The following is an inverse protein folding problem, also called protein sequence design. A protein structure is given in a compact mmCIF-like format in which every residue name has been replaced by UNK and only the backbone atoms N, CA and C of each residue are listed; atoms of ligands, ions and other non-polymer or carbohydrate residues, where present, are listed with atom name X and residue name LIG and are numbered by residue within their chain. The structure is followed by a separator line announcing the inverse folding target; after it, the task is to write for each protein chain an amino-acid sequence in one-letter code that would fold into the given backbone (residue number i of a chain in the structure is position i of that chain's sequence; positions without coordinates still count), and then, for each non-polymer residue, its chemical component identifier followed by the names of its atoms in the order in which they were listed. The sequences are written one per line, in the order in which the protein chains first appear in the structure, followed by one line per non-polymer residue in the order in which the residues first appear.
data_IF_663696783591
#
_entry.id   IF_663696783591
#
_cell.length_a   1.000
_cell.length_b   1.000
_cell.length_c   1.000
_cell.angle_alpha   90.00
_cell.angle_beta   90.00
_cell.angle_gamma   90.00
#
_symmetry.space_group_name_H-M   'P 1'
#
loop_
_entity.id
_entity.type
_entity.pdbx_description
1 polymer ?
#
# COMPACT_ATOMS: atom_id res chain seq x y z
N UNK A 1 2.64 -69.39 -41.70
CA UNK A 1 1.31 -68.99 -41.09
C UNK A 1 0.98 -69.26 -40.16
N UNK A 2 0.77 -67.65 -39.56
CA UNK A 2 -0.69 -67.07 -38.96
C UNK A 2 -0.96 -68.08 -37.44
N UNK A 3 -1.54 -67.76 -36.39
CA UNK A 3 -2.65 -67.26 -35.90
C UNK A 3 -2.12 -65.98 -34.67
N UNK A 4 -2.92 -64.88 -35.31
CA UNK A 4 -2.71 -63.65 -34.12
C UNK A 4 -3.74 -64.11 -33.53
N UNK A 5 -3.84 -63.17 -32.19
CA UNK A 5 -5.17 -62.54 -31.95
C UNK A 5 -5.50 -63.59 -30.39
N UNK A 6 -5.72 -63.34 -29.16
CA UNK A 6 -6.63 -62.18 -28.48
C UNK A 6 -6.16 -63.10 -26.99
N UNK A 7 -6.51 -62.29 -26.41
CA UNK A 7 -6.81 -61.02 -25.77
C UNK A 7 -6.01 -60.44 -23.92
N UNK A 8 -6.43 -59.10 -23.73
CA UNK A 8 -6.71 -58.57 -22.85
C UNK A 8 -5.81 -58.69 -21.48
N UNK A 9 -5.50 -57.57 -20.88
CA UNK A 9 -4.46 -57.54 -19.77
C UNK A 9 -3.21 -57.77 -19.88
N UNK A 10 -2.60 -56.64 -19.47
CA UNK A 10 -2.57 -55.44 -18.86
C UNK A 10 -1.36 -54.43 -18.98
N UNK A 11 -2.09 -52.92 -19.96
CA UNK A 11 -1.60 -52.04 -19.99
C UNK A 11 -1.50 -51.71 -18.62
N UNK A 12 -0.55 -51.38 -18.09
CA UNK A 12 -0.20 -50.84 -16.81
C UNK A 12 1.26 -49.69 -17.69
N UNK A 13 -0.16 -48.38 -17.93
CA UNK A 13 1.69 -47.57 -17.85
C UNK A 13 2.11 -47.57 -16.50
N UNK A 14 3.68 -47.93 -16.30
CA UNK A 14 4.54 -47.65 -15.38
C UNK A 14 4.88 -46.32 -15.27
N UNK A 15 3.25 -45.46 -15.03
CA UNK A 15 3.94 -43.85 -14.62
C UNK A 15 4.59 -44.11 -13.44
N UNK A 16 6.28 -44.22 -13.64
CA UNK A 16 6.86 -43.69 -12.51
C UNK A 16 6.13 -42.42 -12.16
N UNK A 17 6.43 -42.87 -10.24
CA UNK A 17 5.54 -41.44 -9.38
C UNK A 17 6.77 -40.36 -9.78
N UNK A 18 6.33 -39.40 -10.02
CA UNK A 18 7.14 -38.33 -10.16
C UNK A 18 7.10 -37.94 -8.38
N UNK A 19 8.73 -38.20 -8.33
CA UNK A 19 9.16 -37.88 -7.07
C UNK A 19 9.11 -36.80 -7.19
N UNK A 20 8.08 -35.60 -6.41
CA UNK A 20 7.66 -34.27 -6.30
C UNK A 20 8.84 -34.58 -4.73
N UNK A 21 9.99 -34.13 -5.39
CA UNK A 21 10.79 -33.41 -4.42
C UNK A 21 10.15 -32.46 -3.93
N UNK A 22 10.32 -32.65 -2.40
CA UNK A 22 9.51 -31.09 -1.27
C UNK A 22 10.07 -29.93 -1.76
N UNK A 23 10.29 -29.17 -2.95
CA UNK A 23 10.74 -28.03 -3.20
C UNK A 23 10.24 -27.16 -2.14
N UNK A 24 11.44 -26.64 -0.89
CA UNK A 24 11.16 -25.86 -0.19
C UNK A 24 10.05 -24.76 -1.02
N UNK A 25 9.63 -24.29 -0.58
CA UNK A 25 8.37 -23.32 -0.53
C UNK A 25 9.54 -21.98 -1.29
N UNK A 26 9.75 -22.12 -2.65
CA UNK A 26 10.52 -20.81 -2.71
C UNK A 26 9.39 -19.71 -2.48
N UNK A 27 9.96 -18.90 -1.75
CA UNK A 27 8.85 -17.80 -1.31
C UNK A 27 8.91 -16.84 -2.12
N UNK A 28 7.88 -16.96 -2.99
CA UNK A 28 7.53 -16.19 -4.16
C UNK A 28 7.31 -14.75 -4.06
N UNK A 29 8.33 -14.03 -4.33
CA UNK A 29 8.51 -12.51 -4.28
C UNK A 29 7.73 -12.31 -5.19
N UNK A 30 6.31 -11.94 -4.84
CA UNK A 30 5.41 -11.06 -5.87
C UNK A 30 5.89 -9.75 -6.33
N UNK A 31 5.47 -9.38 -7.06
CA UNK A 31 5.94 -8.37 -7.78
C UNK A 31 5.46 -7.00 -6.39
N UNK A 32 6.61 -6.21 -6.15
CA UNK A 32 6.47 -5.00 -5.20
C UNK A 32 5.41 -4.02 -5.95
N UNK A 33 4.35 -3.97 -6.05
CA UNK A 33 3.58 -3.22 -6.58
C UNK A 33 3.48 -2.03 -5.34
N UNK A 34 3.56 -0.72 -5.40
CA UNK A 34 3.01 0.62 -4.70
C UNK A 34 2.01 0.73 -5.05
N UNK A 35 1.40 1.04 -3.69
CA UNK A 35 -0.25 1.61 -3.93
C UNK A 35 0.35 3.42 -3.52
N UNK A 36 -0.35 4.27 -4.51
CA UNK A 36 -0.39 5.82 -4.20
C UNK A 36 -2.23 5.97 -3.99
N UNK A 37 -2.33 6.33 -2.66
CA UNK A 37 -3.69 6.91 -2.49
C UNK A 37 -3.58 8.27 -1.99
N UNK A 38 -4.62 9.35 -2.22
CA UNK A 38 -4.73 10.70 -2.14
C UNK A 38 -5.70 11.17 -1.38
N UNK A 39 -5.42 11.24 -0.18
CA UNK A 39 -6.56 11.68 1.15
C UNK A 39 -6.70 13.28 1.21
N UNK A 40 -8.09 13.36 1.50
CA UNK A 40 -8.62 14.92 1.22
C UNK A 40 -8.28 16.01 0.04
N UNK A 41 -8.29 17.08 0.11
CA UNK A 41 -8.58 17.96 -1.18
C UNK A 41 -7.33 18.57 -2.11
N UNK A 42 -6.62 17.31 -2.59
CA UNK A 42 -5.79 17.65 -3.24
C UNK A 42 -6.00 18.15 -5.11
N UNK A 43 -5.11 19.37 -5.24
CA UNK A 43 -5.06 19.58 -6.75
C UNK A 43 -4.95 18.57 -7.55
N UNK A 44 -5.55 18.23 -8.90
CA UNK A 44 -5.59 17.49 -10.10
C UNK A 44 -4.24 17.67 -10.66
N UNK A 45 -3.64 18.64 -10.76
CA UNK A 45 -2.53 19.53 -11.43
C UNK A 45 -1.42 19.13 -10.20
N UNK A 46 -1.60 19.03 -8.90
CA UNK A 46 0.00 18.57 -8.33
C UNK A 46 -0.19 17.08 -8.63
N UNK A 47 -1.02 16.55 -8.28
CA UNK A 47 -1.44 14.66 -8.27
C UNK A 47 -0.72 14.45 -9.64
N UNK A 48 -0.54 15.14 -11.14
CA UNK A 48 0.16 14.68 -12.32
C UNK A 48 1.48 14.98 -11.73
N UNK A 49 2.44 15.73 -11.14
CA UNK A 49 3.46 16.24 -10.84
C UNK A 49 4.39 14.87 -10.24
N UNK A 50 3.56 14.88 -8.98
CA UNK A 50 3.89 14.04 -8.21
C UNK A 50 4.02 12.09 -9.09
N UNK A 51 3.28 12.01 -9.58
CA UNK A 51 2.80 10.57 -10.77
C UNK A 51 4.16 10.51 -11.40
N UNK A 52 4.32 12.05 -12.14
CA UNK A 52 5.29 11.97 -13.08
C UNK A 52 6.69 11.95 -12.47
N UNK A 53 7.25 12.30 -11.05
CA UNK A 53 8.65 12.30 -10.69
C UNK A 53 8.45 11.04 -9.88
N UNK A 54 7.43 10.65 -8.79
CA UNK A 54 7.16 9.05 -8.40
C UNK A 54 8.00 7.83 -9.85
N UNK A 55 7.61 8.10 -10.62
CA UNK A 55 8.03 7.24 -11.78
C UNK A 55 9.28 7.18 -12.27
N UNK A 56 9.74 8.56 -12.05
CA UNK A 56 11.18 8.64 -12.39
C UNK A 56 12.29 8.14 -11.41
N UNK A 57 12.02 8.45 -10.53
CA UNK A 57 12.53 8.56 -9.21
C UNK A 57 12.50 6.82 -8.91
N UNK A 58 11.90 5.90 -9.14
CA UNK A 58 11.06 4.59 -8.46
C UNK A 58 11.22 3.38 -9.73
N UNK A 59 11.32 4.06 -10.78
CA UNK A 59 11.27 2.82 -11.84
C UNK A 59 11.83 1.76 -11.95
N UNK A 60 12.80 1.67 -11.05
CA UNK A 60 13.41 -0.18 -11.33
C UNK A 60 13.02 -1.12 -9.71
N UNK A 61 12.74 0.02 -8.96
CA UNK A 61 12.53 -0.36 -7.44
C UNK A 61 11.35 -0.91 -7.05
N UNK A 62 10.23 -0.50 -7.69
CA UNK A 62 9.26 -0.92 -7.82
C UNK A 62 8.66 -2.06 -8.96
N UNK A 63 7.73 -3.06 -8.99
CA UNK A 63 6.88 -3.41 -10.39
C UNK A 63 6.42 -2.56 -11.02
N UNK A 64 5.51 -2.04 -10.73
CA UNK A 64 4.55 -0.75 -10.78
C UNK A 64 3.93 -0.29 -9.79
N UNK A 65 3.74 1.20 -9.87
CA UNK A 65 2.99 2.20 -9.27
C UNK A 65 1.48 2.33 -9.28
N UNK A 66 0.90 1.80 -8.24
CA UNK A 66 -0.43 1.68 -8.70
C UNK A 66 -1.11 3.12 -7.84
N UNK A 67 -1.88 4.06 -9.16
CA UNK A 67 -2.71 5.11 -8.51
C UNK A 67 -3.75 4.75 -7.91
N UNK A 68 -4.03 4.66 -6.69
CA UNK A 68 -5.37 4.31 -6.21
C UNK A 68 -6.61 4.82 -5.87
N UNK A 69 -6.05 6.30 -6.36
CA UNK A 69 -7.52 7.45 -6.75
C UNK A 69 -7.04 8.31 -5.36
N UNK A 70 -8.48 8.99 -4.93
CA UNK A 70 -8.45 10.20 -4.31
C UNK A 70 -9.65 9.51 -3.38
N UNK A 71 -9.44 9.95 -1.71
CA UNK A 71 -10.24 9.59 -0.64
C UNK A 71 -10.65 10.31 -0.08
N UNK A 72 -11.89 11.28 -0.13
CA UNK A 72 -12.26 12.37 0.92
C UNK A 72 -12.45 11.78 2.21
N UNK A 73 -11.97 12.57 3.10
CA UNK A 73 -12.08 12.24 4.37
C UNK A 73 -13.85 12.38 5.33
N UNK A 74 -14.32 11.77 5.62
CA UNK A 74 -15.68 11.90 5.79
C UNK A 74 -15.34 13.12 7.34
N UNK A 75 -16.53 13.72 7.42
CA UNK A 75 -16.22 15.29 8.19
C UNK A 75 -15.81 14.83 9.67
N UNK A 76 -17.12 13.34 10.04
CA UNK A 76 -16.78 12.62 11.26
C UNK A 76 -15.78 12.58 11.93
N UNK A 77 -14.85 12.08 10.57
CA UNK A 77 -13.69 11.62 10.76
C UNK A 77 -12.52 12.52 10.79
N UNK A 78 -12.48 13.44 10.49
CA UNK A 78 -11.68 14.69 10.53
C UNK A 78 -11.73 15.40 11.79
N UNK A 79 -13.09 15.44 12.56
CA UNK A 79 -12.52 16.61 14.04
C UNK A 79 -13.01 15.45 14.76
N UNK A 80 -11.89 14.15 14.72
CA UNK A 80 -11.87 12.93 16.06
C UNK A 80 -10.26 13.02 16.18
N UNK A 81 -10.02 13.72 17.52
CA UNK A 81 -8.91 13.46 18.45
C UNK A 81 -7.72 14.48 17.56
N UNK A 82 -8.00 15.40 17.46
CA UNK A 82 -7.56 16.61 16.36
C UNK A 82 -6.47 17.49 17.62
N UNK A 83 -5.31 17.45 17.30
CA UNK A 83 -4.17 18.34 17.99
C UNK A 83 -4.26 19.86 17.35
N UNK A 84 -5.06 20.65 18.25
CA UNK A 84 -4.46 22.36 18.12
C UNK A 84 -3.33 22.93 18.68
N UNK A 85 -2.36 23.37 17.75
CA UNK A 85 -1.58 24.45 17.92
C UNK A 85 -1.55 25.87 17.42
N UNK A 86 -0.51 26.20 17.71
CA UNK A 86 -1.10 27.74 17.58
C UNK A 86 0.04 27.81 15.63
N UNK A 87 -0.29 28.90 15.27
CA UNK A 87 0.16 29.22 13.84
C UNK A 87 1.92 29.69 14.05
N UNK A 88 2.79 29.19 14.17
CA UNK A 88 4.24 29.43 14.13
C UNK A 88 4.57 30.81 13.14
N UNK A 89 4.22 31.16 12.17
CA UNK A 89 4.42 31.70 11.15
C UNK A 89 4.05 33.60 11.05
N UNK A 90 2.65 33.71 11.52
CA UNK A 90 2.03 35.03 11.31
C UNK A 90 1.25 35.86 12.21
N UNK A 91 0.37 34.59 12.59
CA UNK A 91 -0.49 35.34 13.59
C UNK A 91 -0.92 34.29 14.86
N UNK A 92 -0.52 34.70 15.90
CA UNK A 92 -0.99 33.76 17.46
C UNK A 92 -2.55 33.67 17.87
N UNK A 93 -2.97 34.27 17.17
CA UNK A 93 -4.81 34.25 17.42
C UNK A 93 -5.12 32.82 16.06
N UNK A 94 -4.13 32.30 15.15
CA UNK A 94 -4.77 31.25 14.21
C UNK A 94 -4.17 30.04 14.64
N UNK A 95 -5.14 29.00 15.01
CA UNK A 95 -4.77 27.93 15.59
C UNK A 95 -5.19 27.01 14.32
N UNK A 96 -3.65 25.92 14.27
CA UNK A 96 -3.95 24.74 13.21
C UNK A 96 -4.48 23.05 13.70
N UNK A 97 -5.03 23.14 12.91
CA UNK A 97 -5.83 21.64 13.13
C UNK A 97 -5.40 20.40 12.83
N UNK A 98 -4.17 19.72 13.39
CA UNK A 98 -3.21 18.23 13.20
C UNK A 98 -4.22 17.06 13.15
N UNK A 99 -3.92 16.47 12.37
CA UNK A 99 -4.85 15.30 11.98
C UNK A 99 -3.50 13.84 12.50
N UNK A 100 -3.78 13.05 13.31
CA UNK A 100 -3.28 11.87 13.80
C UNK A 100 -2.72 11.18 12.33
N UNK A 101 -2.04 10.68 12.74
CA UNK A 101 -1.15 9.71 11.43
C UNK A 101 -1.76 8.10 11.56
N UNK A 102 -2.47 7.52 12.25
CA UNK A 102 -2.92 6.10 12.78
C UNK A 102 -4.28 6.41 12.03
N UNK A 103 -5.16 7.70 11.85
CA UNK A 103 -6.54 7.60 10.90
C UNK A 103 -6.45 7.08 9.47
N UNK A 104 -5.00 7.76 8.99
CA UNK A 104 -4.25 7.67 7.28
C UNK A 104 -3.67 6.32 7.03
N UNK A 105 -3.19 5.95 8.67
CA UNK A 105 -2.89 4.12 8.34
C UNK A 105 -4.01 2.91 7.70
N UNK A 106 -5.11 3.09 9.25
CA UNK A 106 -6.13 2.15 8.37
C UNK A 106 -6.59 2.59 7.15
N UNK A 107 -7.00 3.88 6.44
CA UNK A 107 -7.49 4.31 5.44
C UNK A 107 -6.85 3.33 4.43
N UNK A 108 -5.34 3.07 4.67
CA UNK A 108 -4.28 3.28 3.69
C UNK A 108 -4.20 1.51 3.45
N UNK A 109 -3.88 1.45 4.99
CA UNK A 109 -3.89 -0.68 5.07
C UNK A 109 -5.36 -1.08 4.35
N UNK A 110 -5.99 -0.45 4.23
CA UNK A 110 -7.48 -0.83 4.14
C UNK A 110 -7.45 -1.15 2.50
N UNK A 111 -7.11 -0.15 1.68
CA UNK A 111 -6.79 0.05 0.46
C UNK A 111 -5.83 -0.78 -0.20
N UNK A 112 -4.60 -1.45 0.28
CA UNK A 112 -3.23 -2.17 0.20
C UNK A 112 -4.34 -3.18 0.01
N UNK A 113 -4.64 -3.88 1.16
CA UNK A 113 -5.79 -4.71 1.55
C UNK A 113 -6.14 -5.62 0.21
N UNK A 114 -7.36 -4.71 -0.14
CA UNK A 114 -8.22 -4.74 -0.85
C UNK A 114 -7.71 -4.74 -2.70
N UNK A 115 -6.55 -4.24 -2.67
CA UNK A 115 -6.17 -3.98 -4.16
C UNK A 115 -4.96 -5.18 -4.20
N UNK A 116 -4.46 -5.95 -2.90
CA UNK A 116 -3.73 -6.50 -2.90
C UNK A 116 -2.12 -6.15 -3.11
N UNK A 117 -1.73 -4.87 -2.96
CA UNK A 117 -0.79 -4.13 -3.04
C UNK A 117 0.22 -4.54 -1.84
N UNK A 118 1.72 -4.37 -2.17
CA UNK A 118 2.95 -4.97 -1.15
C UNK A 118 3.32 -3.46 0.20
N UNK A 119 2.97 -2.78 -0.50
CA UNK A 119 3.36 -1.49 -0.07
C UNK A 119 2.14 -0.21 -0.32
N UNK A 120 2.23 1.05 0.47
CA UNK A 120 1.23 2.27 -0.15
C UNK A 120 1.30 3.40 1.09
N UNK A 121 1.18 4.11 -0.29
CA UNK A 121 1.96 6.05 0.30
C UNK A 121 0.24 6.31 0.47
N UNK A 122 0.06 7.19 1.62
CA UNK A 122 -0.71 8.09 1.61
C UNK A 122 -0.36 9.69 1.36
N UNK A 123 -0.73 10.39 0.50
CA UNK A 123 -0.32 11.76 0.17
C UNK A 123 -1.37 12.70 0.55
N UNK A 124 -1.40 13.86 2.10
CA UNK A 124 -2.58 14.62 2.11
C UNK A 124 -2.42 16.02 1.97
N UNK A 125 -3.16 16.88 1.67
CA UNK A 125 -3.08 18.28 2.05
C UNK A 125 -3.37 18.74 3.48
N UNK A 126 -3.70 17.76 4.70
CA UNK A 126 -3.98 17.81 5.97
C UNK A 126 -2.88 18.28 6.72
N UNK A 127 -2.51 19.17 7.65
CA UNK A 127 -1.30 18.88 8.41
C UNK A 127 -1.76 17.79 9.81
N UNK A 128 -0.66 16.68 9.85
CA UNK A 128 -0.25 15.84 10.56
C UNK A 128 0.39 15.41 11.79
N UNK A 129 0.18 14.91 12.99
CA UNK A 129 1.11 14.60 13.63
C UNK A 129 1.33 13.18 14.31
N UNK A 130 2.55 12.75 14.97
CA UNK A 130 2.67 11.48 15.27
C UNK A 130 1.92 10.96 16.14
N UNK A 131 1.11 9.47 15.57
CA UNK A 131 -0.39 8.70 16.82
C UNK A 131 0.84 8.51 17.97
N UNK A 132 2.23 8.45 17.77
CA UNK A 132 3.06 7.60 18.55
C UNK A 132 3.85 8.07 19.70
N UNK A 133 4.42 9.82 19.12
CA UNK A 133 5.13 10.62 19.62
C UNK A 133 4.32 12.14 19.62
N UNK A 134 3.79 11.99 21.25
CA UNK A 134 3.13 13.37 21.57
C UNK A 134 4.00 14.73 21.66
N UNK A 135 5.41 14.33 21.71
CA UNK A 135 6.98 15.25 21.64
C UNK A 135 6.55 16.08 20.43
N UNK A 136 6.22 15.32 19.22
CA UNK A 136 6.12 16.01 18.00
C UNK A 136 5.03 17.32 17.68
N UNK A 137 5.57 18.16 17.94
CA UNK A 137 4.22 19.15 17.28
C UNK A 137 4.05 18.99 15.77
N UNK A 138 4.53 19.18 14.82
CA UNK A 138 3.94 18.42 13.07
C UNK A 138 4.74 17.50 12.27
N UNK A 139 4.26 16.83 11.46
CA UNK A 139 4.94 15.98 10.44
C UNK A 139 4.77 16.84 8.87
N UNK A 140 5.75 16.66 8.24
CA UNK A 140 5.65 16.46 7.23
C UNK A 140 4.88 14.58 6.47
N UNK A 141 5.71 13.88 7.50
CA UNK A 141 5.22 12.40 7.05
C UNK A 141 5.52 11.53 8.34
N UNK A 142 5.27 10.12 8.25
CA UNK A 142 5.34 9.29 8.89
C UNK A 142 5.23 7.96 8.01
N UNK A 143 5.73 7.05 8.46
CA UNK A 143 6.00 5.59 8.05
C UNK A 143 5.80 4.55 9.35
N UNK A 144 4.64 3.67 8.90
CA UNK A 144 4.41 2.45 9.72
C UNK A 144 4.62 1.09 9.29
N UNK A 145 6.06 0.82 9.52
CA UNK A 145 6.68 -1.02 8.98
C UNK A 145 5.66 -1.68 9.28
N UNK A 146 4.85 -1.74 10.28
CA UNK A 146 4.13 -2.97 10.14
C UNK A 146 3.01 -3.26 9.51
N UNK A 147 2.50 -2.13 9.27
CA UNK A 147 1.37 -2.11 8.04
C UNK A 147 2.04 -1.46 6.58
N UNK A 148 3.38 -1.58 6.72
CA UNK A 148 3.56 -1.17 5.13
C UNK A 148 3.14 -0.09 4.16
N UNK A 149 3.23 0.95 5.04
CA UNK A 149 2.72 2.15 4.71
C UNK A 149 2.87 3.12 5.43
N UNK A 150 3.02 4.21 4.75
CA UNK A 150 3.55 5.80 5.11
C UNK A 150 2.16 6.58 4.60
N UNK A 151 2.19 8.16 5.52
CA UNK A 151 1.83 9.25 4.90
C UNK A 151 2.47 9.90 4.65
N UNK A 152 2.26 10.94 4.10
CA UNK A 152 2.90 12.89 3.73
C UNK A 152 2.20 13.62 3.43
#
# INVERSE_FOLDING_TARGET
MSNYRNKQNFLIKQALPLQLTKQADKKSIYPCYLGILFIGNISPTILKKIKFYLVQVFDSFFFDIVFMGEKKLDPSLIDMNIKEEFNLLDDTSKRVFLQPTNKFYSIIKNQIKEKNLALGIGLTNLPIYSSSDENILFLFGEAHIKHRCAIL
#
